data_IF_206015248107
#
_entry.id   IF_206015248107
#
_cell.length_a   1.000
_cell.length_b   1.000
_cell.length_c   1.000
_cell.angle_alpha   90.00
_cell.angle_beta   90.00
_cell.angle_gamma   90.00
#
_symmetry.space_group_name_H-M   'P 1'
#
loop_
_entity.id
_entity.type
_entity.pdbx_description
1 polymer ?
#
# COMPACT_ATOMS: atom_id res chain seq x y z
N UNK A 1 -13.18 17.72 -0.25
CA UNK A 1 -12.00 16.83 0.88
C UNK A 1 -10.31 16.67 -0.39
N UNK A 2 -9.27 16.76 -0.33
CA UNK A 2 -8.03 16.21 -1.31
C UNK A 2 -7.85 15.27 -0.65
N UNK A 3 -8.42 14.23 -1.96
CA UNK A 3 -8.18 12.75 -2.29
C UNK A 3 -6.75 12.40 -1.96
N UNK A 4 -5.78 12.94 -2.20
CA UNK A 4 -4.67 12.92 -1.84
C UNK A 4 -4.48 12.54 -0.39
N UNK A 5 -4.53 13.83 0.07
CA UNK A 5 -4.26 13.44 1.49
C UNK A 5 -5.12 12.69 2.26
N UNK A 6 -6.21 12.11 2.00
CA UNK A 6 -6.87 11.10 2.94
C UNK A 6 -5.94 9.67 2.60
N UNK A 7 -5.48 9.54 1.40
CA UNK A 7 -4.89 8.30 1.10
C UNK A 7 -3.42 8.54 1.68
N UNK A 8 -2.58 9.21 1.65
CA UNK A 8 -1.32 9.79 2.63
C UNK A 8 -1.71 9.21 4.11
N UNK A 9 -2.86 9.68 4.58
CA UNK A 9 -3.06 9.46 6.25
C UNK A 9 -3.63 7.86 6.41
N UNK A 10 -4.26 7.09 4.86
CA UNK A 10 -4.89 5.54 5.20
C UNK A 10 -3.62 4.61 4.94
N UNK A 11 -2.03 4.92 4.51
CA UNK A 11 -1.23 4.77 4.26
C UNK A 11 -0.33 4.64 5.26
N UNK A 12 -0.29 5.91 5.61
CA UNK A 12 0.44 6.24 7.10
C UNK A 12 -0.34 5.38 8.08
N UNK A 13 -1.56 5.07 8.56
CA UNK A 13 -1.98 4.22 9.28
C UNK A 13 -1.99 2.32 9.28
N UNK A 14 -2.46 2.22 8.12
CA UNK A 14 -1.47 1.22 7.39
C UNK A 14 -0.11 1.04 7.80
N UNK A 15 0.78 1.47 7.54
CA UNK A 15 2.12 1.34 7.68
C UNK A 15 2.40 1.09 9.25
N UNK A 16 1.70 2.24 10.20
CA UNK A 16 1.91 1.67 11.94
C UNK A 16 1.09 0.60 12.00
N UNK A 17 0.21 0.40 11.42
CA UNK A 17 -0.88 -1.10 11.98
C UNK A 17 0.59 -2.51 11.28
N UNK A 18 1.45 -2.24 10.49
CA UNK A 18 2.02 -3.48 10.02
C UNK A 18 3.39 -3.25 10.66
N UNK A 19 3.80 -1.82 11.33
CA UNK A 19 5.12 -2.43 11.83
C UNK A 19 4.56 -2.96 13.33
N UNK A 20 3.32 -2.45 13.81
CA UNK A 20 3.09 -3.19 15.48
C UNK A 20 2.97 -4.59 15.47
N UNK A 21 2.26 -4.60 13.62
CA UNK A 21 2.11 -6.74 13.25
C UNK A 21 3.05 -7.32 13.93
N UNK A 22 4.48 -6.48 13.23
CA UNK A 22 6.14 -7.17 13.50
C UNK A 22 6.74 -7.00 14.85
N UNK A 23 5.98 -6.49 15.75
CA UNK A 23 6.35 -5.93 17.22
C UNK A 23 5.46 -7.16 18.13
N UNK A 24 3.99 -7.44 17.26
CA UNK A 24 3.26 -8.18 18.81
C UNK A 24 3.96 -9.74 18.15
N UNK A 25 4.56 -9.96 17.64
CA UNK A 25 5.07 -11.59 17.08
C UNK A 25 4.24 -12.08 16.79
N UNK A 26 3.38 -11.63 16.29
CA UNK A 26 2.23 -12.18 15.24
C UNK A 26 1.04 -12.58 15.96
N UNK A 27 0.83 -11.42 16.69
CA UNK A 27 -0.82 -11.62 17.65
C UNK A 27 -0.23 -12.34 19.22
N UNK A 28 0.38 -12.44 19.85
CA UNK A 28 0.66 -13.35 21.03
C UNK A 28 0.38 -12.07 21.87
N UNK A 29 0.52 -10.98 21.79
CA UNK A 29 0.04 -9.66 22.89
C UNK A 29 -1.49 -9.33 22.26
N UNK A 30 -2.19 -9.40 23.34
CA UNK A 30 -3.77 -8.94 23.11
C UNK A 30 -3.45 -6.85 22.74
N UNK A 31 -3.03 -6.53 23.50
CA UNK A 31 -2.85 -4.85 23.33
C UNK A 31 -2.39 -4.81 22.10
N UNK A 32 -1.27 -5.09 21.90
CA UNK A 32 -1.14 -4.47 20.29
C UNK A 32 -1.74 -5.15 19.16
N UNK A 33 -2.12 -6.03 18.79
CA UNK A 33 -2.89 -6.67 18.06
C UNK A 33 -4.64 -6.24 18.29
N UNK A 34 -5.16 -5.42 19.32
CA UNK A 34 -5.96 -4.50 19.29
C UNK A 34 -5.70 -3.46 18.63
N UNK A 35 -4.65 -2.39 18.76
CA UNK A 35 -4.03 -1.26 17.89
C UNK A 35 -3.89 -1.60 16.68
N UNK A 36 -3.47 -2.63 16.27
CA UNK A 36 -3.55 -3.27 14.35
C UNK A 36 -4.82 -3.24 14.04
N UNK A 37 -5.93 -3.83 14.10
CA UNK A 37 -6.94 -4.00 14.48
C UNK A 37 -7.72 -2.94 13.74
N UNK A 38 -7.64 -2.03 14.76
CA UNK A 38 -8.04 -0.80 15.12
C UNK A 38 -7.69 0.37 13.79
N UNK A 39 -5.75 -0.04 13.71
CA UNK A 39 -5.41 1.12 12.45
C UNK A 39 -5.80 0.20 11.45
N UNK A 40 -6.05 -0.95 10.82
CA UNK A 40 -6.06 -1.26 9.73
C UNK A 40 -7.73 -1.01 9.30
N UNK A 41 -8.32 -0.94 10.00
CA UNK A 41 -9.86 -0.38 9.87
C UNK A 41 -9.92 0.66 9.68
N UNK A 42 -8.95 1.77 10.34
CA UNK A 42 -9.14 3.07 9.63
C UNK A 42 -8.61 3.15 8.55
N UNK A 43 -7.61 2.47 8.01
CA UNK A 43 -6.09 2.48 6.73
C UNK A 43 -7.83 2.13 5.94
N UNK A 44 -8.63 1.15 5.81
CA UNK A 44 -9.46 0.22 4.76
C UNK A 44 -10.49 1.11 4.73
N UNK A 45 -11.38 1.60 5.78
CA UNK A 45 -12.57 2.72 5.88
C UNK A 45 -12.24 3.68 4.75
N UNK A 46 -11.10 4.38 4.88
CA UNK A 46 -10.48 5.42 4.24
C UNK A 46 -10.43 5.19 2.71
N UNK A 47 -9.63 4.06 2.62
CA UNK A 47 -9.47 3.47 1.06
C UNK A 47 -10.36 3.39 0.45
N UNK A 48 -11.55 3.09 1.03
CA UNK A 48 -13.18 2.56 0.84
C UNK A 48 -14.03 3.96 0.10
N UNK A 49 -13.52 4.85 1.11
CA UNK A 49 -14.35 5.92 0.50
C UNK A 49 -13.53 7.03 -0.05
N UNK A 50 -11.78 6.77 -0.63
CA UNK A 50 -11.62 7.60 -1.21
C UNK A 50 -11.16 6.75 -3.02
N UNK A 51 -11.67 4.89 -2.82
CA UNK A 51 -11.91 4.47 -4.45
C UNK A 51 -13.66 4.56 -4.81
N UNK A 52 -14.47 5.66 -3.75
CA UNK A 52 -15.67 6.01 -4.37
C UNK A 52 -15.80 7.15 -5.26
N UNK A 53 -14.72 7.84 -4.55
CA UNK A 53 -14.51 9.32 -5.20
C UNK A 53 -13.79 9.90 -6.87
N UNK A 54 -12.94 8.46 -6.79
CA UNK A 54 -11.56 8.84 -7.52
C UNK A 54 -11.72 7.14 -8.53
N UNK A 55 -11.09 7.60 -9.56
CA UNK A 55 -10.88 6.17 -10.84
C UNK A 55 -9.84 5.03 -9.80
N UNK A 56 -10.66 4.39 -9.57
CA UNK A 56 -9.99 2.92 -8.70
C UNK A 56 -8.39 2.48 -9.48
N UNK A 57 -8.37 2.47 -10.38
CA UNK A 57 -7.04 2.05 -11.35
C UNK A 57 -5.86 3.19 -10.26
N UNK A 58 -6.35 4.20 -10.35
CA UNK A 58 -4.98 5.55 -9.93
C UNK A 58 -4.98 5.57 -8.40
N UNK A 59 -6.32 4.62 -7.55
CA UNK A 59 -5.93 4.69 -6.16
C UNK A 59 -5.62 3.67 -5.80
N UNK A 60 -5.77 1.97 -6.68
CA UNK A 60 -5.01 0.89 -6.10
C UNK A 60 -3.26 1.38 -6.76
N UNK A 61 -3.23 2.29 -7.61
CA UNK A 61 -1.10 2.09 -7.60
C UNK A 61 -1.04 2.90 -6.78
N UNK A 62 -1.25 4.01 -6.54
CA UNK A 62 -0.86 4.89 -5.40
C UNK A 62 -0.28 3.94 -4.23
N UNK A 63 -1.61 3.10 -3.78
CA UNK A 63 -2.03 2.83 -2.39
C UNK A 63 -1.31 1.69 -2.71
N UNK A 64 -0.77 0.71 -3.84
CA UNK A 64 0.06 -0.55 -3.20
C UNK A 64 1.50 -0.17 -3.88
N UNK A 65 1.53 0.88 -4.50
CA UNK A 65 3.03 1.32 -4.91
C UNK A 65 3.57 1.77 -3.51
N UNK A 66 2.93 2.72 -3.08
CA UNK A 66 3.29 3.80 -1.98
C UNK A 66 3.30 2.63 -0.84
N UNK A 67 2.50 2.00 -0.78
CA UNK A 67 2.48 0.99 0.87
C UNK A 67 3.65 0.59 1.00
N UNK A 68 3.89 -0.26 -0.20
CA UNK A 68 5.26 -1.35 -0.27
C UNK A 68 6.63 -0.51 -0.37
N UNK A 69 6.43 0.81 -0.69
CA UNK A 69 8.19 1.66 -0.51
C UNK A 69 8.38 1.81 0.94
N UNK A 70 6.43 2.33 1.45
CA UNK A 70 6.92 3.04 2.87
C UNK A 70 6.64 2.10 3.63
N UNK A 71 6.52 0.11 3.58
CA UNK A 71 7.07 -0.82 4.42
C UNK A 71 8.28 -0.81 4.52
N UNK A 72 8.47 -1.08 2.90
CA UNK A 72 10.53 -1.16 3.06
C UNK A 72 10.77 -0.23 3.57
N UNK A 73 11.12 0.60 3.50
CA UNK A 73 12.05 2.30 4.33
C UNK A 73 11.74 1.64 5.94
N UNK A 74 10.42 1.48 6.31
CA UNK A 74 10.07 0.81 7.85
C UNK A 74 10.81 -0.49 8.18
N UNK A 75 10.53 -1.18 7.44
CA UNK A 75 11.60 -2.78 7.67
C UNK A 75 12.88 -2.49 8.05
N UNK A 76 13.24 -1.37 6.89
CA UNK A 76 14.75 -1.54 7.03
C UNK A 76 15.26 -0.74 8.04
N UNK A 77 15.00 0.27 8.87
CA UNK A 77 15.18 1.41 9.50
C UNK A 77 14.72 1.35 10.71
N UNK A 78 13.21 0.68 11.32
CA UNK A 78 12.97 0.44 12.49
C UNK A 78 13.24 -1.20 12.74
N UNK A 79 13.54 -2.08 11.86
CA UNK A 79 13.55 -3.80 12.13
C UNK A 79 15.07 -4.09 12.23
N UNK A 80 16.09 -2.91 11.51
CA UNK A 80 17.00 -3.50 11.07
C UNK A 80 17.58 -4.34 10.47
N UNK A 81 16.70 -5.10 9.01
CA UNK A 81 16.39 -5.80 8.75
C UNK A 81 17.61 -6.14 7.44
N UNK A 82 18.49 -7.07 7.34
CA UNK A 82 19.72 -6.88 6.49
C UNK A 82 19.00 -6.84 5.03
N UNK A 83 19.07 -5.63 4.28
CA UNK A 83 19.12 -5.43 3.07
C UNK A 83 19.95 -6.31 2.12
N UNK A 84 19.56 -7.51 2.03
CA UNK A 84 20.03 -8.39 1.30
C UNK A 84 19.51 -8.06 -0.18
N UNK A 85 20.45 -8.18 -1.19
CA UNK A 85 20.47 -8.06 -2.30
C UNK A 85 18.61 -8.85 -3.28
N UNK A 86 18.78 -9.61 -2.57
CA UNK A 86 17.39 -10.45 -2.85
C UNK A 86 16.16 -9.62 -2.81
N UNK A 87 16.44 -8.83 -1.23
CA UNK A 87 15.24 -8.03 -0.79
C UNK A 87 14.90 -6.78 -1.79
N UNK A 88 16.06 -6.28 -1.95
CA UNK A 88 16.15 -5.40 -2.81
C UNK A 88 15.38 -5.64 -4.24
N UNK A 89 15.98 -6.78 -5.10
CA UNK A 89 15.63 -7.39 -6.60
C UNK A 89 13.59 -7.79 -6.07
N UNK A 90 13.57 -8.64 -5.57
CA UNK A 90 12.22 -8.75 -5.07
C UNK A 90 11.46 -7.74 -4.78
N UNK A 91 11.65 -6.09 -4.32
CA UNK A 91 10.63 -5.24 -3.70
C UNK A 91 10.69 -4.56 -5.40
N UNK A 92 11.59 -4.21 -6.20
CA UNK A 92 12.02 -3.87 -7.60
C UNK A 92 11.19 -4.29 -8.16
N UNK A 93 11.02 -5.59 -7.92
CA UNK A 93 10.29 -6.46 -9.38
C UNK A 93 8.71 -6.29 -8.91
N UNK A 94 8.44 -6.47 -7.42
CA UNK A 94 7.22 -5.59 -7.18
C UNK A 94 6.34 -4.44 -7.79
N UNK A 95 7.55 -3.39 -8.03
CA UNK A 95 7.03 -2.13 -8.19
C UNK A 95 6.94 -2.34 -9.75
N UNK A 96 7.47 -2.82 -10.28
CA UNK A 96 8.00 -3.22 -11.65
C UNK A 96 6.34 -3.61 -12.08
N UNK A 97 6.33 -4.74 -11.63
CA UNK A 97 4.48 -5.37 -11.82
C UNK A 97 3.68 -4.15 -11.35
N UNK A 98 3.75 -3.68 -9.94
CA UNK A 98 2.47 -2.57 -9.61
C UNK A 98 2.21 -1.47 -11.25
N UNK A 99 3.65 -1.22 -11.95
CA UNK A 99 3.58 -0.25 -12.35
C UNK A 99 3.54 -0.83 -13.58
N UNK A 100 3.58 -1.64 -14.28
CA UNK A 100 3.19 -2.45 -15.10
C UNK A 100 1.67 -2.56 -15.08
N UNK A 101 1.09 -3.35 -13.88
CA UNK A 101 -0.35 -3.15 -14.15
C UNK A 101 -1.59 -2.01 -13.93
N UNK A 102 -0.61 -0.78 -13.74
CA UNK A 102 -1.08 0.64 -13.72
C UNK A 102 -1.06 1.19 -14.54
N UNK A 103 -0.39 0.85 -15.93
CA UNK A 103 -0.38 1.70 -17.15
C UNK A 103 -1.77 1.08 -17.45
N UNK A 104 -1.94 2.29 -17.98
CA UNK A 104 -3.73 2.19 -18.39
C UNK A 104 -3.61 1.59 -19.63
N UNK A 105 -4.12 0.79 -20.03
CA UNK A 105 -4.32 0.01 -20.85
C UNK A 105 -4.86 1.02 -22.26
N UNK A 106 -3.88 1.07 -23.06
CA UNK A 106 -4.43 1.50 -24.08
C UNK A 106 -5.21 0.66 -25.31
N UNK A 107 -6.54 0.17 -24.96
CA UNK A 107 -7.33 -0.02 -25.64
C UNK A 107 -7.14 0.74 -27.12
N UNK A 108 -6.20 0.40 -27.83
CA UNK A 108 -6.57 0.52 -29.01
C UNK A 108 -8.08 0.54 -29.57
N UNK A 109 -8.97 1.47 -29.34
CA UNK A 109 -10.59 1.72 -30.02
C UNK A 109 -9.94 1.73 -31.72
N UNK A 110 -9.99 0.69 -32.16
CA UNK A 110 -10.18 0.88 -33.26
C UNK A 110 -11.06 1.61 -33.93
N UNK A 111 -10.77 2.58 -35.40
CA UNK A 111 -11.56 3.65 -35.50
C UNK A 111 -12.84 2.97 -36.05
N UNK A 112 -13.66 2.39 -35.98
CA UNK A 112 -14.81 2.16 -36.76
C UNK A 112 -15.41 3.21 -37.70
N UNK A 113 -15.13 3.47 -38.61
CA UNK A 113 -15.55 4.03 -39.76
C UNK A 113 -16.66 3.04 -40.39
N UNK A 114 -17.81 3.77 -39.76
CA UNK A 114 -18.74 3.92 -40.31
C UNK A 114 -19.97 5.37 -40.05
#
# INVERSE_FOLDING_TARGET
MNNYLLLTFSIFFEVIGTSFMKISEGFTKAGPTLIVVACYGIALSLYVVITRSSEIGIINAIWSGGGVVVVTIIAVSLFHEPLSMVKVLGTTLILAGVVGLNLPEQRETSPEKR
#
